data_IF_265217309397
#
_entry.id   IF_265217309397
#
_cell.length_a   1.000
_cell.length_b   1.000
_cell.length_c   1.000
_cell.angle_alpha   90.00
_cell.angle_beta   90.00
_cell.angle_gamma   90.00
#
_symmetry.space_group_name_H-M   'P 1'
#
loop_
_entity.id
_entity.type
_entity.pdbx_description
1 polymer ?
#
# COMPACT_ATOMS: atom_id res chain seq x y z
N UNK A 1 -15.20 -5.75 7.98
CA UNK A 1 -15.06 -4.50 7.67
C UNK A 1 -14.95 -3.46 8.84
N UNK A 2 -14.09 -2.43 9.02
CA UNK A 2 -13.41 -2.16 9.95
C UNK A 2 -13.72 -0.03 9.97
N UNK A 3 -14.22 -0.14 11.38
CA UNK A 3 -14.35 1.19 10.59
C UNK A 3 -13.35 2.65 11.79
N UNK A 4 -12.92 3.33 11.18
CA UNK A 4 -11.80 4.52 11.81
C UNK A 4 -12.82 5.57 12.46
N UNK A 5 -12.64 5.68 13.67
CA UNK A 5 -12.96 6.79 14.59
C UNK A 5 -13.00 8.18 14.21
N UNK A 6 -12.22 8.25 13.20
CA UNK A 6 -12.81 9.50 12.46
C UNK A 6 -12.11 9.32 10.59
N UNK A 7 -12.23 10.30 10.21
CA UNK A 7 -11.11 10.69 8.89
C UNK A 7 -10.14 10.41 9.30
N UNK A 8 -9.08 10.00 8.18
CA UNK A 8 -7.73 10.27 8.56
C UNK A 8 -6.73 10.00 6.99
N UNK A 9 -6.05 10.59 6.66
CA UNK A 9 -5.26 10.55 5.82
C UNK A 9 -3.71 10.41 5.98
N UNK A 10 -3.17 9.94 7.76
CA UNK A 10 -2.30 9.45 7.70
C UNK A 10 -1.57 7.68 7.60
N UNK A 11 -0.95 7.60 6.81
CA UNK A 11 -0.47 6.26 6.24
C UNK A 11 0.28 5.24 7.47
N UNK A 12 0.10 5.88 8.32
CA UNK A 12 0.79 5.39 9.86
C UNK A 12 -0.86 4.58 10.35
N UNK A 13 -1.13 5.85 10.58
CA UNK A 13 -2.63 5.32 10.86
C UNK A 13 -3.52 4.03 10.81
N UNK A 14 -3.45 4.75 9.14
CA UNK A 14 -4.25 3.51 8.42
C UNK A 14 -3.80 2.08 8.33
N UNK A 15 -2.09 2.03 8.19
CA UNK A 15 -1.42 0.39 8.53
C UNK A 15 -1.87 -0.09 9.92
N UNK A 16 -1.88 1.06 10.96
CA UNK A 16 -2.00 0.08 12.24
C UNK A 16 -3.49 -0.63 12.31
N UNK A 17 -4.25 -0.39 12.00
CA UNK A 17 -6.04 -0.78 11.78
C UNK A 17 -5.84 -1.67 10.84
N UNK A 18 -5.59 -1.78 9.72
CA UNK A 18 -5.17 -2.85 8.75
C UNK A 18 -4.74 -4.08 9.34
N UNK A 19 -3.30 -3.50 9.76
CA UNK A 19 -2.40 -4.83 10.49
C UNK A 19 -3.36 -5.42 11.71
N UNK A 20 -4.24 -4.60 12.31
CA UNK A 20 -4.99 -5.39 13.73
C UNK A 20 -6.14 -6.36 12.71
N UNK A 21 -6.68 -5.90 11.36
CA UNK A 21 -7.53 -6.41 10.68
C UNK A 21 -7.23 -7.44 10.34
N UNK A 22 -5.98 -7.50 9.83
CA UNK A 22 -5.13 -8.27 9.21
C UNK A 22 -4.97 -9.56 10.28
N UNK A 23 -4.55 -9.28 11.10
CA UNK A 23 -4.41 -10.81 12.28
C UNK A 23 -5.57 -11.27 12.91
N UNK A 24 -6.95 -10.26 12.69
CA UNK A 24 -8.03 -11.10 12.92
C UNK A 24 -8.25 -11.94 11.68
N UNK A 25 -8.11 -11.80 10.57
CA UNK A 25 -8.58 -12.56 9.47
C UNK A 25 -7.63 -13.76 9.16
N UNK A 26 -6.25 -13.77 9.76
CA UNK A 26 -5.46 -14.67 9.42
C UNK A 26 -5.54 -15.50 10.27
N UNK A 27 -5.34 -16.95 8.96
CA UNK A 27 -5.50 -18.27 8.62
C UNK A 27 -4.19 -18.87 8.66
N UNK A 28 -3.99 -19.67 9.73
CA UNK A 28 -2.90 -20.42 10.15
C UNK A 28 -3.03 -21.65 9.14
N UNK A 29 -1.80 -22.29 7.59
CA UNK A 29 -1.81 -23.46 7.21
C UNK A 29 -2.00 -22.69 5.47
N UNK A 30 -2.50 -21.37 5.50
CA UNK A 30 -2.44 -21.06 4.33
C UNK A 30 -1.62 -20.37 3.36
N UNK A 31 -1.39 -20.21 1.95
CA UNK A 31 -0.23 -19.41 1.17
C UNK A 31 -1.64 -18.53 0.86
N UNK A 32 -1.35 -16.72 1.33
CA UNK A 32 -1.50 -15.55 0.76
C UNK A 32 -1.04 -14.81 -0.19
N UNK A 33 -1.40 -14.91 -1.45
CA UNK A 33 -0.58 -14.43 -3.17
C UNK A 33 -0.75 -12.82 -2.84
N UNK A 34 -1.85 -12.34 -2.40
CA UNK A 34 -2.13 -10.61 -2.38
C UNK A 34 -2.99 -10.44 -1.24
N UNK A 35 -2.74 -9.17 -0.83
CA UNK A 35 -4.04 -8.79 0.03
C UNK A 35 -3.69 -7.11 -0.28
N UNK A 36 -4.91 -6.45 -0.05
CA UNK A 36 -5.57 -5.35 -0.32
C UNK A 36 -6.26 -4.62 0.58
N UNK A 37 -6.07 -3.55 1.12
CA UNK A 37 -6.82 -2.42 1.62
C UNK A 37 -8.09 -1.65 0.69
N UNK A 38 -8.89 -1.69 1.01
CA UNK A 38 -10.42 -0.82 0.36
C UNK A 38 -10.19 0.73 1.59
N UNK A 39 -10.49 1.46 0.94
CA UNK A 39 -10.62 2.80 1.41
C UNK A 39 -12.20 3.08 1.19
N UNK A 40 -12.91 3.25 1.84
CA UNK A 40 -14.40 3.91 1.99
C UNK A 40 -14.44 5.02 2.19
N UNK A 41 -15.77 6.03 1.91
CA UNK A 41 -16.13 7.23 2.64
C UNK A 41 -15.28 8.34 2.65
N UNK A 42 -14.46 8.07 1.54
CA UNK A 42 -13.68 9.91 1.19
C UNK A 42 -14.00 10.81 1.76
N UNK A 43 -14.09 12.00 2.52
CA UNK A 43 -13.75 13.13 3.04
C UNK A 43 -13.02 14.10 2.07
N UNK A 44 -13.86 15.34 1.88
CA UNK A 44 -12.85 16.21 1.86
C UNK A 44 -11.48 16.44 2.85
N UNK A 45 -10.08 16.89 3.08
CA UNK A 45 -9.69 17.29 3.71
C UNK A 45 -9.91 18.33 4.93
N UNK A 46 -10.69 19.32 4.12
CA UNK A 46 -11.58 20.24 5.14
C UNK A 46 -12.60 20.30 5.82
N UNK A 47 -12.94 18.54 5.69
CA UNK A 47 -13.78 18.02 6.23
C UNK A 47 -13.56 17.68 7.73
N UNK A 48 -13.53 18.08 8.84
CA UNK A 48 -12.79 17.50 10.33
C UNK A 48 -13.96 18.07 10.99
N UNK A 49 -15.34 16.80 11.12
CA UNK A 49 -15.61 17.15 12.24
C UNK A 49 -14.93 16.61 13.44
N UNK A 50 -14.96 17.47 14.57
CA UNK A 50 -14.72 16.46 15.65
C UNK A 50 -15.88 16.34 16.27
N UNK A 51 -15.82 15.08 16.80
CA UNK A 51 -17.02 14.30 17.47
C UNK A 51 -16.68 14.79 18.69
N UNK A 52 -18.02 14.78 19.66
CA UNK A 52 -18.08 15.00 21.41
C UNK A 52 -17.35 14.29 22.14
N UNK A 53 -17.32 13.03 21.64
CA UNK A 53 -16.95 11.91 22.54
C UNK A 53 -15.72 11.02 21.61
N UNK A 54 -15.04 11.62 20.27
CA UNK A 54 -13.81 11.33 19.59
C UNK A 54 -12.90 12.57 19.39
N UNK A 55 -11.59 11.69 20.34
CA UNK A 55 -10.61 12.84 19.94
C UNK A 55 -10.37 12.62 18.26
N UNK A 56 -10.21 13.87 17.78
CA UNK A 56 -9.95 14.03 16.43
C UNK A 56 -8.73 13.36 16.41
N UNK A 57 -8.25 13.38 14.56
CA UNK A 57 -7.19 13.06 13.79
C UNK A 57 -5.83 14.06 14.92
N UNK A 58 -4.57 13.34 15.51
CA UNK A 58 -3.70 13.84 15.97
C UNK A 58 -2.98 14.82 14.67
N UNK A 59 -3.04 16.12 15.13
CA UNK A 59 -2.64 17.51 14.20
C UNK A 59 -0.54 16.93 13.69
N UNK A 60 0.00 16.16 14.39
CA UNK A 60 1.26 15.99 14.49
C UNK A 60 1.17 15.01 13.69
N UNK A 61 0.40 13.89 13.01
CA UNK A 61 0.36 12.88 12.20
C UNK A 61 0.06 13.20 11.21
N UNK A 62 -0.90 14.53 10.75
CA UNK A 62 -1.43 15.23 9.74
C UNK A 62 0.07 15.79 9.25
N UNK A 63 0.72 17.00 9.90
CA UNK A 63 1.43 17.86 9.66
C UNK A 63 2.90 16.88 9.17
N UNK A 64 3.09 15.74 9.85
CA UNK A 64 4.03 14.43 9.80
C UNK A 64 3.81 14.13 7.97
N UNK A 65 2.83 13.41 7.88
CA UNK A 65 2.28 13.10 6.36
C UNK A 65 2.31 14.24 5.38
N UNK A 66 1.71 15.14 5.80
CA UNK A 66 2.21 16.18 4.54
C UNK A 66 3.65 16.37 4.19
N UNK A 67 4.55 16.57 5.46
CA UNK A 67 6.20 16.74 4.85
C UNK A 67 6.70 15.00 4.54
N UNK A 68 6.12 13.65 4.69
CA UNK A 68 6.79 12.71 3.69
C UNK A 68 6.05 13.12 2.50
N UNK A 69 4.97 13.79 2.19
CA UNK A 69 4.32 13.39 0.85
C UNK A 69 5.12 14.59 -0.14
N UNK A 70 5.38 16.05 0.31
CA UNK A 70 6.12 17.29 -0.33
C UNK A 70 7.85 16.61 -0.78
N UNK A 71 8.17 15.74 0.26
CA UNK A 71 9.70 14.75 0.19
C UNK A 71 9.50 14.06 -0.96
N UNK A 72 8.10 13.30 -1.31
CA UNK A 72 8.39 12.16 -2.20
C UNK A 72 7.88 12.81 -3.64
N UNK A 73 6.57 13.78 -3.71
CA UNK A 73 7.14 14.73 -4.90
C UNK A 73 8.01 15.01 -4.97
N UNK A 74 9.17 15.46 -4.06
CA UNK A 74 10.38 16.18 -4.34
C UNK A 74 11.70 15.40 -5.26
N UNK A 75 11.96 14.63 -4.54
CA UNK A 75 12.55 13.33 -4.72
C UNK A 75 12.36 12.47 -4.90
N UNK A 76 11.38 12.23 -5.97
CA UNK A 76 10.68 10.81 -6.37
C UNK A 76 9.59 9.83 -5.73
N UNK A 77 8.79 8.70 -6.45
CA UNK A 77 7.76 8.24 -5.70
C UNK A 77 8.71 7.35 -4.60
N UNK A 78 7.90 7.25 -3.64
CA UNK A 78 8.53 6.36 -2.17
C UNK A 78 9.97 6.24 -1.98
N UNK A 79 10.83 7.51 -2.40
CA UNK A 79 12.04 7.78 -1.54
C UNK A 79 11.86 7.64 0.01
N UNK A 80 10.99 8.33 0.74
CA UNK A 80 10.44 8.20 2.02
C UNK A 80 9.28 7.33 2.32
N UNK A 81 9.57 6.00 3.03
CA UNK A 81 8.56 5.11 3.18
C UNK A 81 8.54 5.07 4.62
N UNK A 82 7.24 3.81 5.63
CA UNK A 82 7.59 3.57 6.71
C UNK A 82 8.43 2.23 6.62
N UNK A 83 9.75 2.23 8.06
CA UNK A 83 10.04 1.04 7.83
C UNK A 83 9.54 -0.47 7.54
N UNK A 84 8.48 -0.42 8.05
CA UNK A 84 7.62 -1.93 7.84
C UNK A 84 7.13 -1.98 6.28
N UNK A 85 7.38 -1.41 5.26
CA UNK A 85 7.36 -1.42 4.46
C UNK A 85 8.21 -1.71 3.19
N UNK A 86 8.33 -2.95 2.89
CA UNK A 86 9.22 -3.52 1.81
C UNK A 86 9.65 -2.48 0.83
N UNK A 87 10.78 -2.43 0.51
CA UNK A 87 11.32 -1.89 -0.61
C UNK A 87 11.90 -2.92 -1.24
N UNK A 88 10.95 -3.29 -2.60
CA UNK A 88 10.93 -4.37 -3.94
C UNK A 88 11.28 -3.42 -5.12
N UNK A 89 11.74 -2.87 -5.49
CA UNK A 89 12.51 -1.82 -6.89
C UNK A 89 12.23 -2.82 -7.88
N UNK A 90 12.00 -4.38 -7.57
CA UNK A 90 12.77 -5.30 -8.69
C UNK A 90 11.55 -6.22 -8.59
N UNK A 91 10.41 -5.78 -8.28
CA UNK A 91 8.81 -6.60 -8.70
C UNK A 91 9.33 -7.06 -9.63
N UNK A 92 9.10 -8.15 -10.31
CA UNK A 92 9.46 -8.37 -11.84
C UNK A 92 8.05 -9.22 -11.80
N UNK A 93 7.16 -8.65 -13.12
CA UNK A 93 6.27 -9.68 -13.34
C UNK A 93 6.71 -10.72 -13.34
N UNK A 94 6.03 -11.67 -13.10
CA UNK A 94 5.92 -13.46 -12.77
C UNK A 94 5.72 -13.96 -14.10
N UNK A 95 6.84 -14.30 -15.11
CA UNK A 95 6.99 -14.28 -16.28
C UNK A 95 7.31 -15.91 -16.59
N UNK A 96 6.81 -16.26 -15.71
CA UNK A 96 6.47 -17.95 -15.54
C UNK A 96 5.81 -18.79 -16.72
N UNK A 97 4.90 -17.90 -16.83
CA UNK A 97 4.36 -18.44 -17.75
C UNK A 97 4.20 -17.32 -19.17
N UNK A 98 5.24 -17.00 -19.33
CA UNK A 98 5.47 -16.03 -20.84
C UNK A 98 6.05 -17.01 -21.85
N UNK A 99 5.42 -17.30 -23.00
CA UNK A 99 5.24 -17.90 -24.09
C UNK A 99 6.86 -17.35 -24.72
N UNK A 100 7.45 -18.14 -25.53
CA UNK A 100 8.41 -18.18 -25.96
C UNK A 100 8.29 -17.00 -27.00
N UNK A 101 9.48 -16.29 -26.99
CA UNK A 101 9.48 -15.17 -27.85
C UNK A 101 10.23 -15.21 -29.44
N UNK A 102 9.58 -16.25 -29.96
CA UNK A 102 10.00 -17.21 -31.37
C UNK A 102 10.13 -16.10 -32.12
N UNK A 103 9.68 -14.75 -32.33
CA UNK A 103 9.71 -13.36 -33.15
C UNK A 103 10.68 -12.53 -33.23
N UNK A 104 11.18 -12.65 -31.95
CA UNK A 104 11.62 -10.98 -31.56
C UNK A 104 12.96 -11.31 -30.70
N UNK A 105 13.24 -12.79 -30.21
CA UNK A 105 14.54 -13.25 -29.14
C UNK A 105 14.78 -14.42 -30.23
N UNK A 106 16.34 -14.25 -30.28
CA UNK A 106 17.14 -15.30 -31.31
C UNK A 106 17.42 -16.89 -30.09
N UNK A 107 17.22 -16.61 -28.59
CA UNK A 107 17.50 -17.40 -27.65
C UNK A 107 16.05 -18.34 -27.64
N UNK A 108 15.18 -17.80 -28.30
CA UNK A 108 13.76 -18.66 -28.30
C UNK A 108 13.27 -19.25 -29.38
N UNK A 109 14.02 -18.92 -30.51
CA UNK A 109 13.92 -19.35 -31.66
C UNK A 109 13.91 -21.60 -31.83
N UNK A 110 13.13 -21.51 -32.54
CA UNK A 110 12.99 -23.42 -32.11
C UNK A 110 14.37 -24.03 -33.11
N UNK A 111 15.03 -24.91 -32.47
CA UNK A 111 16.07 -25.24 -33.14
C UNK A 111 15.53 -27.07 -33.89
N UNK A 112 15.67 -27.27 -35.47
CA UNK A 112 15.20 -28.27 -35.50
C UNK A 112 16.57 -29.07 -35.66
N UNK A 113 16.78 -30.08 -35.01
CA UNK A 113 17.40 -31.29 -35.29
C UNK A 113 17.37 -31.95 -36.35
#
# INVERSE_FOLDING_TARGET
>A
MIELPHPTSSTAEILKYALESLKAIFAFGYNYQKGGIILSDLVPADYRQKGIFVEGPDERLIKLAGVIDKLNAQFGQDKLRLASQMYNPDWPMKQQYLSPRYTTQWKDILVAH
#
